data_IF_005685590696
#
_entry.id   IF_005685590696
#
_cell.length_a   1.000
_cell.length_b   1.000
_cell.length_c   1.000
_cell.angle_alpha   90.00
_cell.angle_beta   90.00
_cell.angle_gamma   90.00
#
_symmetry.space_group_name_H-M   'P 1'
#
loop_
_entity.id
_entity.type
_entity.pdbx_description
1 polymer ?
#
# COMPACT_ATOMS: atom_id res chain seq x y z
N UNK A 1 -3.40 23.19 -31.41
CA UNK A 1 -2.28 22.80 -30.96
C UNK A 1 -2.99 22.76 -29.77
N UNK A 2 -3.48 21.65 -29.01
CA UNK A 2 -4.03 21.47 -27.56
C UNK A 2 -4.89 19.89 -27.29
N UNK A 3 -4.37 19.24 -27.23
CA UNK A 3 -4.40 18.05 -27.09
C UNK A 3 -3.89 17.02 -26.08
N UNK A 4 -4.33 17.70 -24.66
CA UNK A 4 -3.57 17.29 -23.30
C UNK A 4 -4.74 16.97 -22.59
N UNK A 5 -5.80 16.49 -22.92
CA UNK A 5 -6.76 16.08 -22.02
C UNK A 5 -7.41 15.11 -21.95
N UNK A 6 -6.99 13.99 -22.25
CA UNK A 6 -7.29 12.31 -22.04
C UNK A 6 -6.54 11.62 -21.38
N UNK A 7 -7.12 11.39 -20.31
CA UNK A 7 -6.77 10.14 -19.12
C UNK A 7 -6.34 10.41 -17.68
N UNK A 8 -7.20 10.86 -17.17
CA UNK A 8 -7.78 10.36 -15.85
C UNK A 8 -9.23 10.29 -15.17
N UNK A 9 -10.30 9.88 -16.58
CA UNK A 9 -11.42 8.90 -16.09
C UNK A 9 -11.43 7.81 -16.02
N UNK A 10 -10.60 7.23 -15.18
CA UNK A 10 -10.55 5.67 -15.03
C UNK A 10 -10.52 5.19 -13.91
N UNK A 11 -9.01 5.95 -12.89
CA UNK A 11 -9.07 5.58 -11.44
C UNK A 11 -9.68 5.70 -10.40
N UNK A 12 -11.00 6.02 -10.14
CA UNK A 12 -11.60 6.59 -8.98
C UNK A 12 -11.92 4.91 -8.05
N UNK A 13 -11.32 3.72 -8.49
CA UNK A 13 -11.31 2.63 -7.74
C UNK A 13 -10.79 1.87 -6.14
N UNK A 14 -10.31 2.77 -6.00
CA UNK A 14 -9.55 2.60 -5.04
C UNK A 14 -9.19 3.74 -3.26
N UNK A 15 -10.38 4.74 -3.29
CA UNK A 15 -9.86 5.68 -2.82
C UNK A 15 -10.44 5.71 -1.22
N UNK A 16 -10.02 5.42 -0.59
CA UNK A 16 -11.39 5.86 1.28
C UNK A 16 -11.45 4.39 1.93
N UNK A 17 -10.38 4.13 2.60
CA UNK A 17 -10.60 3.54 4.28
C UNK A 17 -10.76 1.99 3.94
N UNK A 18 -11.02 1.10 2.70
CA UNK A 18 -11.00 -0.13 2.59
C UNK A 18 -10.68 -0.72 4.35
N UNK A 19 -10.84 -1.95 4.83
CA UNK A 19 -10.29 -2.60 5.87
C UNK A 19 -9.94 -3.91 4.89
N UNK A 20 -8.36 -3.82 4.31
CA UNK A 20 -8.13 -5.26 4.04
C UNK A 20 -7.70 -5.97 5.23
N UNK A 21 -7.69 -7.29 4.81
CA UNK A 21 -7.76 -8.57 5.95
C UNK A 21 -6.22 -8.51 5.46
N UNK A 22 -5.17 -8.52 6.47
CA UNK A 22 -3.68 -8.30 6.88
C UNK A 22 -3.49 -9.81 7.00
N UNK A 23 -2.76 -10.73 6.42
CA UNK A 23 -2.09 -11.95 6.69
C UNK A 23 -0.74 -12.02 6.74
N UNK A 24 -0.47 -11.64 8.18
CA UNK A 24 1.08 -11.80 8.40
C UNK A 24 1.41 -13.81 8.38
N UNK A 25 2.51 -13.47 7.90
CA UNK A 25 3.27 -14.87 7.85
C UNK A 25 3.36 -15.31 9.23
N UNK A 26 3.19 -14.62 10.26
CA UNK A 26 3.55 -15.02 11.74
C UNK A 26 2.58 -14.18 12.54
N UNK A 27 1.54 -14.54 12.78
CA UNK A 27 0.23 -14.35 13.18
C UNK A 27 -1.48 -14.65 13.01
N UNK A 28 -2.15 -14.04 13.76
CA UNK A 28 -3.53 -14.03 13.08
C UNK A 28 -3.87 -13.15 12.15
N UNK A 29 -4.34 -13.17 10.89
CA UNK A 29 -5.36 -12.64 10.27
C UNK A 29 -6.26 -11.88 11.03
N UNK A 30 -5.65 -10.58 10.36
CA UNK A 30 -6.64 -9.42 10.99
C UNK A 30 -7.64 -8.08 10.14
N UNK A 31 -8.40 -7.52 10.17
CA UNK A 31 -8.82 -6.30 9.49
C UNK A 31 -8.11 -5.14 9.82
N UNK A 32 -7.04 -4.53 9.20
CA UNK A 32 -6.67 -3.10 9.69
C UNK A 32 -7.04 -2.01 8.74
N UNK A 33 -7.35 -1.16 9.08
CA UNK A 33 -7.64 0.17 8.83
C UNK A 33 -6.94 0.98 7.60
N UNK A 34 -6.53 0.85 6.51
CA UNK A 34 -5.33 1.09 6.05
C UNK A 34 -5.57 1.36 4.55
N UNK A 35 -4.41 2.01 4.15
CA UNK A 35 -4.82 2.59 2.60
C UNK A 35 -4.39 2.25 1.94
N UNK A 36 -4.86 1.45 0.62
CA UNK A 36 -4.47 0.98 -0.31
C UNK A 36 -4.68 1.78 -1.51
N UNK A 37 -3.39 1.53 -2.29
CA UNK A 37 -3.41 2.38 -3.86
C UNK A 37 -2.60 1.67 -4.60
N UNK A 38 -3.84 1.78 -5.71
CA UNK A 38 -3.16 0.86 -7.57
C UNK A 38 -2.39 2.00 -8.13
N UNK A 39 -2.43 3.69 -7.80
CA UNK A 39 -1.66 4.54 -8.78
C UNK A 39 -0.70 4.70 -8.05
N UNK A 40 0.15 5.32 -8.79
CA UNK A 40 1.70 5.26 -8.57
C UNK A 40 1.48 6.27 -7.53
N UNK A 41 2.54 6.47 -6.53
CA UNK A 41 2.59 7.27 -5.74
C UNK A 41 4.35 7.59 -5.77
N UNK A 42 4.43 8.93 -5.24
CA UNK A 42 5.48 9.46 -4.68
C UNK A 42 5.94 9.77 -3.69
N UNK A 43 6.89 9.32 -2.88
CA UNK A 43 7.21 8.89 -1.47
C UNK A 43 8.41 9.68 -1.41
N UNK A 44 8.48 10.36 -0.22
CA UNK A 44 10.01 11.12 0.16
C UNK A 44 10.80 9.72 0.81
N UNK A 45 11.90 9.38 0.96
CA UNK A 45 12.36 8.24 1.78
C UNK A 45 13.18 8.73 2.75
N UNK A 46 13.76 8.39 3.37
CA UNK A 46 14.07 8.58 4.78
C UNK A 46 15.69 9.62 4.73
N UNK A 47 16.38 9.02 3.33
CA UNK A 47 17.64 9.56 2.62
C UNK A 47 16.84 11.11 2.00
N UNK A 48 15.82 11.38 1.94
CA UNK A 48 15.23 12.78 1.18
C UNK A 48 14.84 12.85 -0.22
N UNK A 49 14.88 11.31 -0.95
CA UNK A 49 14.84 11.60 -2.39
C UNK A 49 13.48 11.13 -2.62
N UNK A 50 12.82 11.39 -3.46
CA UNK A 50 11.58 11.59 -3.86
C UNK A 50 11.20 9.72 -4.99
N UNK A 51 10.79 9.04 -4.12
CA UNK A 51 10.89 7.58 -4.93
C UNK A 51 9.44 7.57 -5.38
N UNK A 52 9.10 7.55 -6.73
CA UNK A 52 8.31 7.18 -7.40
C UNK A 52 7.88 5.91 -7.42
N UNK A 53 6.37 5.18 -6.85
CA UNK A 53 6.11 3.82 -6.70
C UNK A 53 5.19 3.67 -7.86
N UNK A 54 5.52 3.16 -8.93
CA UNK A 54 4.71 2.75 -9.95
C UNK A 54 4.01 1.51 -9.97
N UNK A 55 4.34 0.75 -9.03
CA UNK A 55 3.66 -0.48 -8.58
C UNK A 55 2.68 0.16 -7.46
N UNK A 56 1.33 -0.97 -7.06
CA UNK A 56 0.16 -0.81 -6.15
C UNK A 56 0.98 -0.45 -4.79
N UNK A 57 0.93 -0.35 -4.05
CA UNK A 57 1.18 0.49 -2.29
C UNK A 57 0.31 0.27 -1.28
N UNK A 58 0.57 -0.56 -0.52
CA UNK A 58 -0.09 -0.45 0.92
C UNK A 58 0.29 0.36 2.17
N UNK A 59 -0.46 1.38 2.62
CA UNK A 59 0.23 2.29 3.78
C UNK A 59 -0.91 1.86 4.73
N UNK A 60 0.27 1.58 5.55
CA UNK A 60 -0.51 1.08 6.97
C UNK A 60 0.23 2.08 7.84
N UNK A 61 -0.38 2.39 9.06
CA UNK A 61 0.23 2.87 9.97
C UNK A 61 0.91 1.82 11.28
N UNK A 62 2.36 2.27 11.19
CA UNK A 62 3.22 1.42 12.01
C UNK A 62 2.84 0.42 13.62
N UNK A 63 1.60 1.53 13.71
CA UNK A 63 0.80 0.84 15.36
C UNK A 63 0.69 -0.05 14.79
N UNK A 64 -0.42 -0.03 13.80
CA UNK A 64 -1.58 -1.26 13.30
C UNK A 64 -0.77 -2.47 13.04
N UNK A 65 0.04 -2.40 12.08
CA UNK A 65 1.03 -3.78 11.59
C UNK A 65 2.39 -3.68 12.30
N UNK A 66 2.94 -3.35 13.87
CA UNK A 66 4.23 -3.48 13.52
C UNK A 66 5.20 -4.59 13.49
N UNK A 67 4.55 -5.63 12.95
CA UNK A 67 5.00 -7.25 12.64
C UNK A 67 5.12 -7.04 11.24
N UNK A 68 4.48 -6.05 10.75
CA UNK A 68 4.63 -6.00 8.87
C UNK A 68 5.94 -5.97 8.07
N UNK A 69 6.39 -7.47 7.14
CA UNK A 69 7.37 -8.00 6.87
C UNK A 69 7.22 -8.02 4.86
N UNK A 70 8.52 -7.97 4.61
CA UNK A 70 8.29 -8.30 3.24
C UNK A 70 7.18 -9.79 3.39
N UNK A 71 6.98 -10.34 2.52
CA UNK A 71 6.52 -11.83 1.89
C UNK A 71 4.92 -12.25 2.77
N UNK A 72 4.37 -10.97 3.41
CA UNK A 72 3.20 -10.94 3.91
C UNK A 72 2.04 -10.94 3.36
N UNK A 73 0.79 -10.90 3.28
CA UNK A 73 -0.58 -11.12 2.13
C UNK A 73 -1.60 -10.13 2.70
N UNK A 74 -2.27 -9.05 1.87
CA UNK A 74 -3.18 -8.66 2.15
C UNK A 74 -4.08 -9.20 1.33
N UNK A 75 -5.87 -9.10 1.66
CA UNK A 75 -6.63 -9.16 0.69
C UNK A 75 -7.33 -8.09 0.82
N UNK A 76 -8.28 -7.46 -0.13
CA UNK A 76 -8.72 -6.21 -0.66
C UNK A 76 -10.14 -6.64 -0.01
N UNK A 77 -11.15 -6.01 0.38
CA UNK A 77 -12.61 -6.36 0.39
C UNK A 77 -13.10 -6.54 -1.41
N UNK A 78 -12.40 -6.06 -2.11
CA UNK A 78 -12.64 -6.57 -3.35
C UNK A 78 -12.13 -7.98 -3.91
N UNK A 79 -11.94 -9.00 -3.20
CA UNK A 79 -11.70 -10.03 -3.09
C UNK A 79 -10.05 -10.67 -4.02
N UNK A 80 -9.12 -9.31 -4.28
CA UNK A 80 -8.10 -9.80 -4.88
C UNK A 80 -7.27 -9.61 -3.77
N UNK A 81 -6.30 -10.56 -3.50
CA UNK A 81 -5.24 -11.15 -3.17
C UNK A 81 -3.24 -10.61 -3.30
N UNK A 82 -2.67 -9.72 -2.68
CA UNK A 82 -1.64 -9.15 -3.01
C UNK A 82 -0.83 -9.38 -2.11
N UNK A 83 0.77 -9.70 -2.79
CA UNK A 83 2.05 -9.40 -1.31
C UNK A 83 2.62 -8.60 -1.26
N UNK A 84 3.37 -8.58 0.07
CA UNK A 84 4.43 -7.11 0.50
C UNK A 84 5.75 -7.97 -0.17
N UNK A 85 6.06 -7.22 -1.29
CA UNK A 85 7.64 -7.64 -2.06
C UNK A 85 8.16 -6.92 -1.51
N UNK A 86 8.09 -5.07 -0.64
CA UNK A 86 9.13 -4.13 -0.27
C UNK A 86 8.22 -3.63 0.63
N UNK A 87 9.04 -3.48 1.70
CA UNK A 87 8.08 -2.65 2.85
C UNK A 87 9.18 -0.89 3.22
N UNK A 88 8.49 0.16 2.59
CA UNK A 88 9.70 0.90 2.73
C UNK A 88 9.10 1.70 4.48
N UNK A 89 10.18 1.73 5.59
CA UNK A 89 9.80 2.82 6.45
C UNK A 89 9.99 4.25 6.62
N UNK A 90 9.04 4.91 6.16
CA UNK A 90 9.25 6.48 6.19
C UNK A 90 10.06 6.91 7.71
N UNK A 91 11.14 7.63 6.96
CA UNK A 91 12.26 7.27 8.28
C UNK A 91 12.11 8.47 9.63
N UNK A 92 10.73 8.89 10.18
CA UNK A 92 10.41 9.42 10.93
C UNK A 92 9.98 7.98 12.49
N UNK A 93 10.93 8.74 13.50
CA UNK A 93 10.97 7.78 14.66
C UNK A 93 9.28 7.36 15.65
N UNK A 94 8.55 8.52 14.66
CA UNK A 94 7.84 9.17 15.84
C UNK A 94 6.82 7.21 15.82
N UNK A 95 6.03 7.65 16.96
CA UNK A 95 4.89 6.86 17.06
C UNK A 95 4.03 6.30 15.55
N UNK A 96 3.26 7.63 15.26
CA UNK A 96 2.81 8.15 13.95
C UNK A 96 3.27 7.70 12.53
N UNK A 97 4.70 6.69 12.79
CA UNK A 97 5.45 6.37 10.86
C UNK A 97 4.29 5.53 10.75
N UNK A 98 4.26 5.93 9.51
CA UNK A 98 3.46 4.75 7.88
C UNK A 98 4.40 4.03 7.58
N UNK A 99 4.26 2.64 7.22
CA UNK A 99 4.68 1.98 6.34
C UNK A 99 4.26 1.85 5.52
N UNK A 100 5.08 1.92 4.25
CA UNK A 100 4.77 2.03 2.92
C UNK A 100 5.14 0.81 2.45
N UNK A 101 3.94 -0.14 2.00
CA UNK A 101 4.33 -1.67 1.38
C UNK A 101 4.47 -1.81 -0.01
N UNK A 102 5.29 -2.08 -0.53
CA UNK A 102 4.56 -2.14 -2.34
C UNK A 102 4.28 -3.82 -2.51
N UNK A 103 3.56 -3.98 -3.22
CA UNK A 103 2.51 -4.76 -3.21
C UNK A 103 2.78 -5.67 -4.36
N UNK A 104 2.73 -6.62 -4.78
CA UNK A 104 2.76 -7.26 -5.97
C UNK A 104 1.13 -8.51 -6.11
N UNK A 105 0.00 -8.54 -6.94
CA UNK A 105 -1.16 -9.11 -7.57
C UNK A 105 -0.53 -10.60 -7.74
N UNK A 106 -1.39 -11.51 -6.48
CA UNK A 106 -1.22 -12.63 -6.59
C UNK A 106 -1.88 -13.13 -7.05
N UNK A 107 -3.47 -13.10 -6.96
CA UNK A 107 -4.78 -13.76 -7.61
C UNK A 107 -5.70 -12.49 -7.91
N UNK A 108 -5.94 -12.14 -8.95
CA UNK A 108 -6.86 -11.75 -9.36
C UNK A 108 -8.09 -12.46 -9.86
N UNK A 109 -9.35 -12.25 -9.11
CA UNK A 109 -10.65 -13.07 -9.50
C UNK A 109 -10.96 -11.77 -10.87
#
# INVERSE_FOLDING_TARGET
MTDLYLGLTGLLAGVFGSRPRYFPQSGPDREIQSIFREAPIEVTAADGQILRIDAPTWRVARNLAPELRRGDMITVPDGRSYRVTVVHSTGSPSADAFLVAELHLITGG
#
